data_IF_105014949507
#
_entry.id   IF_105014949507
#
_cell.length_a   1.000
_cell.length_b   1.000
_cell.length_c   1.000
_cell.angle_alpha   90.00
_cell.angle_beta   90.00
_cell.angle_gamma   90.00
#
_symmetry.space_group_name_H-M   'P 1'
#
loop_
_entity.id
_entity.type
_entity.pdbx_description
1 polymer ?
#
# COMPACT_ATOMS: atom_id res chain seq x y z
N UNK A 1 9.82 4.69 -2.15
CA UNK A 1 9.37 5.65 -1.78
C UNK A 1 8.02 5.47 -2.35
N UNK A 2 8.01 5.87 -3.62
CA UNK A 2 6.02 6.10 -3.51
C UNK A 2 5.42 4.98 -4.08
N UNK A 3 6.03 3.80 -4.45
CA UNK A 3 5.61 2.49 -4.10
C UNK A 3 5.33 2.11 -2.97
N UNK A 4 6.18 2.53 -2.21
CA UNK A 4 5.83 1.93 -0.74
C UNK A 4 5.14 2.75 0.06
N UNK A 5 4.74 3.79 -0.60
CA UNK A 5 3.50 5.03 -0.02
C UNK A 5 2.36 4.00 -0.22
N UNK A 6 1.92 4.25 -1.87
CA UNK A 6 1.02 3.58 -2.33
C UNK A 6 0.71 2.01 -1.97
N UNK A 7 1.87 1.25 -1.44
CA UNK A 7 1.08 -0.15 -0.51
C UNK A 7 0.70 0.14 0.82
N UNK A 8 0.87 1.34 1.50
CA UNK A 8 0.58 1.50 2.60
C UNK A 8 -0.90 1.97 2.59
N UNK A 9 -1.17 3.31 1.83
CA UNK A 9 -2.53 3.43 1.20
C UNK A 9 -3.52 2.91 0.93
N UNK A 10 -3.32 2.40 0.00
CA UNK A 10 -4.45 0.90 0.06
C UNK A 10 -4.38 0.23 0.63
N UNK A 11 -3.20 -0.56 1.48
CA UNK A 11 -3.67 -1.15 2.54
C UNK A 11 -4.63 -0.35 4.00
N UNK A 12 -4.63 0.91 3.89
CA UNK A 12 -5.08 1.49 4.91
C UNK A 12 -7.19 1.82 4.38
N UNK A 13 -6.40 2.09 3.04
CA UNK A 13 -8.04 2.35 2.61
C UNK A 13 -9.07 1.22 2.58
N UNK A 14 -8.17 -0.15 2.54
CA UNK A 14 -8.86 -1.73 1.88
C UNK A 14 -9.48 -2.11 3.38
N UNK A 15 -8.86 -1.42 4.77
CA UNK A 15 -9.09 -1.78 5.99
C UNK A 15 -10.26 -0.63 6.45
N UNK A 16 -10.29 0.44 5.75
CA UNK A 16 -11.54 1.52 6.05
C UNK A 16 -12.52 0.96 5.68
N UNK A 17 -12.62 0.76 3.85
CA UNK A 17 -13.67 -0.02 3.38
C UNK A 17 -13.58 -1.07 2.37
N UNK A 18 -14.09 -1.95 3.52
CA UNK A 18 -14.21 -3.73 2.77
C UNK A 18 -14.49 -3.86 1.38
N UNK A 19 -16.04 -3.00 1.10
CA UNK A 19 -16.54 -3.46 -0.32
C UNK A 19 -15.93 -1.98 -1.51
N UNK A 20 -15.07 -1.15 -1.35
CA UNK A 20 -15.02 -0.14 -1.97
C UNK A 20 -13.44 -0.47 -2.79
N UNK A 21 -13.75 -0.05 -4.11
CA UNK A 21 -12.35 -0.48 -4.87
C UNK A 21 -11.48 0.40 -4.99
N UNK A 22 -10.29 0.16 -4.18
CA UNK A 22 -8.83 1.26 -4.55
C UNK A 22 -8.88 1.98 -5.97
N UNK A 23 -8.60 0.72 -6.75
CA UNK A 23 -8.46 1.21 -8.59
C UNK A 23 -9.62 2.68 -8.75
N UNK A 24 -10.81 2.29 -8.12
CA UNK A 24 -12.38 3.51 -9.05
C UNK A 24 -12.65 4.63 -7.82
N UNK A 25 -11.15 4.63 -6.77
CA UNK A 25 -12.05 5.67 -5.96
C UNK A 25 -11.36 7.19 -6.49
N UNK A 26 -11.50 7.98 -6.02
CA UNK A 26 -11.75 9.33 -6.64
C UNK A 26 -10.21 9.74 -5.91
N UNK A 27 -9.53 10.28 -7.00
CA UNK A 27 -8.38 10.77 -7.18
C UNK A 27 -7.70 11.95 -5.58
N UNK A 28 -8.86 12.44 -5.17
CA UNK A 28 -8.61 13.38 -3.87
C UNK A 28 -8.74 12.52 -2.51
N UNK A 29 -9.54 11.78 -2.52
CA UNK A 29 -9.41 10.41 -1.42
C UNK A 29 -7.97 9.85 -1.51
N UNK A 30 -7.80 9.41 -2.57
CA UNK A 30 -6.32 8.30 -3.10
C UNK A 30 -5.66 9.36 -2.23
N UNK A 31 -5.55 10.90 -3.00
CA UNK A 31 -4.23 11.69 -2.21
C UNK A 31 -4.36 11.78 -0.45
N UNK A 32 -5.42 11.59 0.06
CA UNK A 32 -5.51 11.60 1.50
C UNK A 32 -5.03 10.59 2.05
N UNK A 33 -5.22 9.36 1.77
CA UNK A 33 -4.27 7.97 2.00
C UNK A 33 -3.10 8.18 1.71
N UNK A 34 -2.38 8.52 0.64
CA UNK A 34 -1.19 8.71 0.77
C UNK A 34 -0.29 9.72 1.15
N UNK A 35 -1.21 10.49 1.92
CA UNK A 35 -0.87 11.19 2.82
C UNK A 35 -0.20 10.64 4.10
N UNK A 36 -1.41 9.73 4.67
CA UNK A 36 -1.32 9.10 5.79
C UNK A 36 -0.18 8.28 5.81
N UNK A 37 -0.33 7.83 4.48
CA UNK A 37 0.68 6.67 4.40
C UNK A 37 2.09 7.37 4.46
N UNK A 38 2.43 8.16 4.22
CA UNK A 38 3.26 9.07 3.99
C UNK A 38 3.74 9.29 5.60
N UNK A 39 2.51 10.03 6.50
CA UNK A 39 3.38 10.18 8.01
C UNK A 39 3.42 9.16 8.63
N UNK A 40 2.71 8.15 8.38
CA UNK A 40 3.16 7.01 9.05
C UNK A 40 3.85 5.93 8.82
N UNK A 41 5.49 6.12 7.43
CA UNK A 41 6.44 6.05 7.39
C UNK A 41 7.28 6.60 7.63
N UNK A 42 6.93 7.43 7.57
CA UNK A 42 7.85 8.54 8.63
C UNK A 42 8.35 8.84 9.91
N UNK A 43 6.62 8.18 10.38
CA UNK A 43 6.60 8.00 11.90
C UNK A 43 7.80 6.56 12.49
N UNK A 44 7.44 5.59 11.68
CA UNK A 44 7.90 4.01 12.20
C UNK A 44 8.96 4.30 12.00
N UNK A 45 9.73 4.81 10.97
CA UNK A 45 10.63 4.71 10.18
C UNK A 45 11.11 3.33 9.75
N UNK A 46 12.11 2.73 10.65
CA UNK A 46 13.11 1.31 10.27
C UNK A 46 11.64 0.44 10.98
N UNK A 47 11.01 0.69 11.54
CA UNK A 47 9.98 -0.95 12.47
C UNK A 47 8.55 -0.62 11.26
N UNK A 48 8.59 -0.16 10.26
CA UNK A 48 7.90 -0.24 9.08
C UNK A 48 7.89 -1.00 8.34
N UNK A 49 9.33 -1.98 8.58
CA UNK A 49 9.69 -2.60 7.76
C UNK A 49 8.90 -4.11 7.41
N UNK A 50 8.93 -4.47 8.25
CA UNK A 50 7.90 -5.96 8.60
C UNK A 50 6.54 -5.54 7.87
N UNK A 51 5.85 -4.26 8.20
CA UNK A 51 4.37 -4.07 7.47
C UNK A 51 4.85 -4.20 6.04
N UNK A 52 5.74 -3.36 4.91
CA UNK A 52 5.90 -3.41 3.72
C UNK A 52 6.62 -4.49 2.82
N UNK A 53 6.97 -5.45 4.13
CA UNK A 53 7.40 -6.85 3.41
C UNK A 53 5.93 -7.85 3.12
N UNK A 54 5.49 -7.63 4.31
CA UNK A 54 4.02 -8.84 3.83
C UNK A 54 3.35 -7.97 2.92
N UNK A 55 3.16 -6.13 2.94
CA UNK A 55 2.03 -6.33 1.90
C UNK A 55 2.61 -6.11 0.51
N UNK A 56 4.21 -6.17 -0.05
CA UNK A 56 4.51 -6.42 -1.43
C UNK A 56 4.17 -8.02 -1.55
N UNK A 57 4.57 -8.98 -0.71
CA UNK A 57 4.34 -10.01 -0.90
C UNK A 57 2.63 -10.81 -0.78
N UNK A 58 2.07 -9.75 -0.17
CA UNK A 58 0.47 -10.01 -0.85
C UNK A 58 0.49 -9.30 -2.47
N UNK A 59 0.50 -8.42 -2.62
CA UNK A 59 0.65 -8.20 -3.75
C UNK A 59 1.14 -8.84 -4.97
N UNK A 60 2.30 -9.91 -5.06
CA UNK A 60 3.11 -10.52 -5.39
C UNK A 60 1.86 -11.66 -5.60
N UNK A 61 1.37 -12.22 -4.60
CA UNK A 61 0.45 -12.90 -4.88
C UNK A 61 -0.83 -12.72 -5.81
N UNK A 62 -1.54 -11.89 -5.76
CA UNK A 62 -2.35 -11.38 -6.44
C UNK A 62 -2.27 -10.89 -7.36
N UNK A 63 -0.99 -10.86 -8.07
CA UNK A 63 0.02 -10.81 -9.52
C UNK A 63 0.89 -11.82 -9.69
N UNK A 64 0.49 -12.77 -9.83
CA UNK A 64 1.84 -14.17 -10.21
C UNK A 64 2.87 -13.59 -11.40
N UNK A 65 2.73 -12.37 -11.96
CA UNK A 65 3.31 -12.43 -13.30
C UNK A 65 4.62 -11.31 -12.68
N UNK A 66 4.16 -10.81 -11.77
CA UNK A 66 5.32 -9.89 -11.06
C UNK A 66 6.14 -10.29 -10.10
N UNK A 67 5.98 -11.36 -9.45
CA UNK A 67 6.84 -12.49 -8.72
C UNK A 67 7.89 -13.11 -9.34
N UNK A 68 8.04 -13.11 -10.89
CA UNK A 68 8.90 -14.07 -11.62
C UNK A 68 9.77 -12.75 -12.45
N UNK A 69 9.57 -11.46 -11.85
CA UNK A 69 10.67 -10.43 -12.44
C UNK A 69 11.72 -10.06 -11.41
N UNK A 70 11.48 -10.40 -10.33
CA UNK A 70 12.25 -10.25 -8.72
C UNK A 70 12.77 -11.76 -8.75
N UNK A 71 13.42 -12.64 -9.75
CA UNK A 71 14.15 -13.89 -9.44
C UNK A 71 14.97 -13.78 -10.58
#
# INVERSE_FOLDING_TARGET
MDYQVELVARAFYDAEYEDCLWDAEAEVIKQDFREYARNAINLLNEDIGVLLMALDQATAEENPSRARAAA
#
